data_IF_093275581456
#
_entry.id   IF_093275581456
#
_cell.length_a   1.000
_cell.length_b   1.000
_cell.length_c   1.000
_cell.angle_alpha   90.00
_cell.angle_beta   90.00
_cell.angle_gamma   90.00
#
_symmetry.space_group_name_H-M   'P 1'
#
loop_
_entity.id
_entity.type
_entity.pdbx_description
1 polymer ?
#
# COMPACT_ATOMS: atom_id res chain seq x y z
N UNK A 1 9.33 12.17 -0.47
CA UNK A 1 9.03 12.11 -1.93
C UNK A 1 10.10 12.14 -3.11
N UNK A 2 10.46 11.49 -3.93
CA UNK A 2 11.41 10.97 -4.82
C UNK A 2 10.56 11.24 -5.86
N UNK A 3 11.36 12.00 -7.37
CA UNK A 3 10.86 11.90 -9.05
C UNK A 3 11.54 10.57 -9.40
N UNK A 4 10.93 9.58 -10.34
CA UNK A 4 11.19 8.63 -10.76
C UNK A 4 10.60 8.93 -12.34
N UNK A 5 10.99 9.03 -13.09
CA UNK A 5 10.91 9.22 -14.61
C UNK A 5 10.03 10.54 -15.14
N UNK A 6 10.18 11.52 -13.67
CA UNK A 6 8.98 12.82 -13.70
C UNK A 6 7.88 12.23 -13.50
N UNK A 7 7.77 11.17 -12.45
CA UNK A 7 6.29 11.23 -11.61
C UNK A 7 7.08 11.16 -10.04
N UNK A 8 6.34 11.99 -9.15
CA UNK A 8 5.94 12.33 -8.13
C UNK A 8 6.17 11.11 -7.05
N UNK A 9 6.77 10.22 -6.85
CA UNK A 9 6.57 9.49 -5.30
C UNK A 9 6.75 9.94 -3.77
N UNK A 10 5.55 9.54 -3.53
CA UNK A 10 5.64 9.24 -2.18
C UNK A 10 6.00 7.88 -1.48
N UNK A 11 6.64 8.12 -0.29
CA UNK A 11 7.03 6.64 0.11
C UNK A 11 6.24 6.67 1.54
N UNK A 12 5.49 6.02 1.85
CA UNK A 12 5.15 5.36 3.41
C UNK A 12 5.43 4.34 3.87
N UNK A 13 5.52 3.78 4.85
CA UNK A 13 6.14 2.60 5.72
C UNK A 13 4.51 2.08 6.35
N UNK A 14 4.15 1.09 6.15
CA UNK A 14 3.35 0.05 7.35
C UNK A 14 1.96 0.32 7.46
N UNK A 15 2.28 1.17 8.83
CA UNK A 15 1.44 1.58 9.46
C UNK A 15 0.53 3.01 8.96
N UNK A 16 0.91 4.14 8.20
CA UNK A 16 1.17 5.11 7.91
C UNK A 16 0.07 5.10 6.94
N UNK A 17 -0.42 3.88 5.88
CA UNK A 17 -1.42 3.41 5.25
C UNK A 17 -2.99 3.44 6.18
N UNK A 18 -3.08 3.47 7.09
CA UNK A 18 -4.13 2.47 8.21
C UNK A 18 -4.39 4.03 8.49
N UNK A 19 -3.65 5.06 8.38
CA UNK A 19 -4.68 6.34 8.80
C UNK A 19 -4.47 7.45 7.45
N UNK A 20 -5.50 8.32 7.58
CA UNK A 20 -5.57 9.13 6.28
C UNK A 20 -4.54 9.65 5.97
N UNK A 21 -4.62 10.88 6.65
CA UNK A 21 -3.15 11.67 7.38
C UNK A 21 -2.01 11.83 6.66
N UNK A 22 -1.37 10.76 6.73
CA UNK A 22 -0.40 10.29 5.96
C UNK A 22 -0.25 10.39 4.12
N UNK A 23 -1.34 10.12 3.83
CA UNK A 23 -1.85 9.70 2.44
C UNK A 23 -2.17 11.04 2.22
N UNK A 24 -2.80 11.48 2.73
CA UNK A 24 -3.68 13.07 2.59
C UNK A 24 -2.44 14.17 2.79
N UNK A 25 -1.95 14.02 3.54
CA UNK A 25 -0.47 14.84 3.55
C UNK A 25 0.03 14.38 2.54
N UNK A 26 0.45 13.53 2.01
CA UNK A 26 1.62 13.07 0.63
C UNK A 26 1.18 13.71 -0.61
N UNK A 27 -0.14 13.89 -0.68
CA UNK A 27 -1.16 13.72 -1.53
C UNK A 27 -1.02 15.60 -1.79
N UNK A 28 -1.50 16.15 -0.76
CA UNK A 28 -1.37 17.48 -0.79
C UNK A 28 0.42 17.97 -1.04
N UNK A 29 1.15 17.40 -0.61
CA UNK A 29 2.52 17.57 -1.05
C UNK A 29 2.72 17.12 -2.69
N UNK A 30 1.93 17.11 -3.57
CA UNK A 30 1.73 16.54 -4.94
C UNK A 30 2.43 15.38 -4.73
N UNK A 31 1.83 14.34 -3.95
CA UNK A 31 2.01 13.18 -4.86
C UNK A 31 1.44 12.86 -5.57
N UNK A 32 1.98 11.63 -6.72
CA UNK A 32 1.02 11.62 -8.45
C UNK A 32 1.12 9.75 -7.73
N UNK A 33 1.90 9.08 -7.20
CA UNK A 33 1.46 7.82 -6.71
C UNK A 33 2.08 7.52 -5.33
N UNK A 34 1.98 6.81 -4.15
CA UNK A 34 2.55 6.49 -3.25
C UNK A 34 3.06 5.11 -3.30
N UNK A 35 4.04 4.67 -2.90
CA UNK A 35 4.65 3.17 -2.37
C UNK A 35 4.57 3.36 -1.23
N UNK A 36 3.87 2.34 -0.72
CA UNK A 36 3.83 1.65 0.93
C UNK A 36 4.53 0.45 0.97
N UNK A 37 5.58 0.63 1.66
CA UNK A 37 6.08 -0.82 2.13
C UNK A 37 6.07 -0.83 3.53
N UNK A 38 5.99 -2.67 3.05
CA UNK A 38 4.98 -3.62 4.60
C UNK A 38 6.05 -4.33 5.06
N UNK A 39 6.23 -4.93 6.05
CA UNK A 39 6.24 -5.96 7.02
C UNK A 39 5.01 -6.30 7.93
N UNK A 40 3.82 -6.79 6.78
CA UNK A 40 2.41 -7.06 8.03
C UNK A 40 2.41 -8.35 7.83
N UNK A 41 2.69 -8.45 9.11
CA UNK A 41 2.68 -9.97 9.59
C UNK A 41 1.13 -10.54 9.38
N UNK A 42 0.93 -11.30 8.61
CA UNK A 42 -0.45 -12.49 8.67
C UNK A 42 -1.25 -12.68 9.81
N UNK A 43 -2.61 -12.26 9.15
CA UNK A 43 -3.71 -13.47 10.43
C UNK A 43 -4.59 -13.63 9.53
N UNK A 44 -6.11 -14.40 9.71
CA UNK A 44 -6.79 -15.22 9.04
C UNK A 44 -7.58 -13.09 8.65
N UNK A 45 -7.77 -13.33 7.52
CA UNK A 45 -8.83 -12.20 6.81
C UNK A 45 -8.08 -10.70 6.59
N UNK A 46 -6.56 -10.65 7.48
CA UNK A 46 -6.24 -9.47 6.86
C UNK A 46 -5.61 -9.23 5.49
N UNK A 47 -5.85 -10.56 4.43
CA UNK A 47 -5.13 -9.49 2.73
C UNK A 47 -6.29 -9.09 2.40
N UNK A 48 -7.65 -8.78 2.63
CA UNK A 48 -8.94 -8.14 2.51
C UNK A 48 -9.17 -7.59 3.09
N UNK A 49 -9.06 -7.32 4.13
CA UNK A 49 -8.65 -5.66 5.18
C UNK A 49 -7.34 -4.83 4.35
N UNK A 50 -6.40 -4.95 4.01
CA UNK A 50 -5.28 -4.46 3.73
C UNK A 50 -5.76 -4.00 2.63
N UNK A 51 -6.34 -4.86 1.33
CA UNK A 51 -6.62 -4.70 -0.01
C UNK A 51 -8.20 -3.71 0.10
N UNK A 52 -9.25 -4.22 0.60
CA UNK A 52 -10.45 -3.04 -0.08
C UNK A 52 -10.84 -2.15 1.04
N UNK A 53 -10.03 -2.45 2.63
CA UNK A 53 -10.34 -1.56 3.74
C UNK A 53 -9.68 -0.64 3.79
N UNK A 54 -8.41 -0.64 2.97
CA UNK A 54 -7.22 -0.04 3.49
C UNK A 54 -7.32 0.74 2.28
N UNK A 55 -6.08 0.04 1.27
CA UNK A 55 -5.45 0.52 0.27
C UNK A 55 -6.46 1.04 -0.58
N UNK A 56 -7.52 0.37 -1.20
CA UNK A 56 -8.36 0.82 -2.07
C UNK A 56 -8.80 2.03 -1.74
N UNK A 57 -9.43 1.90 -0.39
CA UNK A 57 -10.57 3.25 0.10
C UNK A 57 -9.35 4.36 -0.27
N UNK A 58 -8.00 4.72 0.62
CA UNK A 58 -6.99 5.74 0.38
C UNK A 58 -6.38 5.69 -1.12
N UNK A 59 -6.67 5.27 -2.57
CA UNK A 59 -6.43 4.97 -3.68
C UNK A 59 -7.53 6.11 -4.18
N UNK A 60 -8.65 5.62 -4.06
CA UNK A 60 -10.24 6.46 -3.96
C UNK A 60 -10.02 7.55 -3.71
N UNK A 61 -10.16 8.00 -2.62
CA UNK A 61 -10.25 8.98 -1.48
C UNK A 61 -8.85 10.42 -1.63
N UNK A 62 -7.81 9.43 -2.46
CA UNK A 62 -6.79 10.35 -2.92
C UNK A 62 -6.65 10.68 -3.82
N UNK A 63 -7.17 10.06 -5.14
CA UNK A 63 -7.33 9.95 -6.56
C UNK A 63 -5.82 9.67 -7.19
N UNK A 64 -4.94 8.61 -6.36
CA UNK A 64 -3.99 8.72 -6.82
C UNK A 64 -3.41 6.99 -6.61
N UNK A 65 -2.74 6.22 -7.67
CA UNK A 65 -2.70 5.17 -7.62
C UNK A 65 -1.50 4.66 -6.19
N UNK A 66 -1.84 3.53 -5.66
CA UNK A 66 -0.80 3.03 -4.58
C UNK A 66 -0.44 1.24 -4.89
N UNK A 67 1.03 1.47 -4.53
CA UNK A 67 1.62 0.19 -4.59
C UNK A 67 2.03 -0.45 -3.26
N UNK A 68 1.08 -1.57 -2.79
CA UNK A 68 1.41 -1.88 -1.60
C UNK A 68 2.37 -3.25 -1.62
N UNK A 69 3.67 -2.48 -1.34
CA UNK A 69 4.77 -4.14 -1.02
C UNK A 69 4.90 -4.76 0.24
N UNK A 70 4.75 -5.82 0.24
CA UNK A 70 4.64 -6.89 1.79
C UNK A 70 5.85 -7.82 1.77
N UNK A 71 6.34 -7.53 3.14
CA UNK A 71 7.35 -8.91 3.18
C UNK A 71 6.59 -10.28 3.01
N UNK A 72 7.68 -11.39 2.41
CA UNK A 72 7.08 -12.88 2.60
C UNK A 72 8.37 -13.35 3.34
N UNK A 73 7.90 -14.44 4.43
CA UNK A 73 8.75 -15.69 4.85
C UNK A 73 8.13 -15.49 6.34
N UNK A 74 9.18 -16.22 7.20
CA UNK A 74 8.88 -16.57 8.88
C UNK A 74 10.26 -15.44 9.51
N UNK A 75 9.47 -15.24 10.71
CA UNK A 75 10.54 -14.94 11.63
C UNK A 75 10.00 -14.85 13.03
N UNK A 76 10.61 -15.72 13.68
CA UNK A 76 10.54 -15.80 14.63
C UNK A 76 8.82 -16.51 15.10
N UNK A 77 7.98 -15.97 15.37
CA UNK A 77 6.31 -16.50 15.96
C UNK A 77 5.88 -15.64 14.26
N UNK A 78 6.26 -14.59 14.31
CA UNK A 78 4.98 -14.20 12.83
C UNK A 78 5.41 -14.79 11.79
N UNK A 79 4.92 -14.66 10.78
CA UNK A 79 4.78 -14.99 9.12
C UNK A 79 4.22 -13.91 8.12
N UNK A 80 5.34 -13.75 7.41
CA UNK A 80 4.75 -12.46 5.96
C UNK A 80 4.16 -13.29 5.39
N UNK A 81 2.87 -13.37 4.53
CA UNK A 81 2.30 -13.72 3.44
C UNK A 81 2.54 -13.16 2.12
N UNK A 82 3.30 -12.29 2.50
CA UNK A 82 3.71 -11.54 0.94
C UNK A 82 2.37 -10.86 0.60
N UNK A 83 1.61 -11.40 -0.57
CA UNK A 83 0.14 -10.82 -1.39
C UNK A 83 0.17 -9.25 -1.72
N UNK A 84 1.70 -8.72 -2.15
CA UNK A 84 1.64 -7.29 -2.81
C UNK A 84 0.71 -7.03 -3.73
N UNK A 85 0.31 -5.78 -3.79
CA UNK A 85 -0.66 -5.46 -4.79
C UNK A 85 -0.51 -4.17 -5.15
N UNK A 86 -1.03 -3.51 -6.52
CA UNK A 86 -1.57 -2.57 -7.03
C UNK A 86 -2.91 -2.33 -7.05
N UNK A 87 -3.14 -0.26 -7.06
CA UNK A 87 -4.20 -0.44 -6.97
C UNK A 87 -4.14 1.00 -7.93
N UNK A 88 -4.95 1.16 -8.52
CA UNK A 88 -4.85 2.30 -9.74
C UNK A 88 -5.93 3.70 -8.64
N UNK A 89 -6.41 4.65 -9.45
CA UNK A 89 -6.84 5.71 -9.00
C UNK A 89 -8.36 5.02 -8.57
N UNK A 90 -8.80 4.33 -8.83
CA UNK A 90 -10.21 4.09 -9.02
C UNK A 90 -10.52 2.95 -7.89
N UNK A 91 -9.45 2.48 -7.19
CA UNK A 91 -9.39 1.46 -6.40
C UNK A 91 -9.50 -0.11 -6.77
N UNK A 92 -9.43 0.14 -8.33
CA UNK A 92 -8.97 -1.14 -8.37
C UNK A 92 -7.91 -2.15 -8.46
N UNK A 93 -7.69 -3.17 -8.39
CA UNK A 93 -6.71 -4.07 -7.93
C UNK A 93 -6.03 -4.22 -9.53
N UNK A 94 -4.87 -3.51 -9.60
CA UNK A 94 -4.44 -3.69 -11.65
C UNK A 94 -3.41 -5.23 -11.46
N UNK A 95 -3.09 -5.19 -10.43
CA UNK A 95 -1.88 -6.28 -10.44
C UNK A 95 -1.51 -6.82 -8.63
N UNK A 96 -1.24 -8.38 -8.92
CA UNK A 96 -1.48 -8.89 -7.23
C UNK A 96 -0.22 -9.94 -7.51
N UNK A 97 0.92 -10.18 -6.73
CA UNK A 97 1.84 -11.12 -6.53
C UNK A 97 1.04 -12.12 -5.56
N UNK A 98 1.53 -13.43 -5.72
CA UNK A 98 1.06 -14.79 -4.89
C UNK A 98 0.73 -14.02 -3.43
N UNK A 99 0.24 -15.23 -2.77
CA UNK A 99 0.11 -15.32 -0.86
C UNK A 99 1.61 -16.49 -0.90
N UNK A 100 2.11 -16.49 0.29
CA UNK A 100 2.95 -17.28 0.44
C UNK A 100 1.76 -18.89 1.68
#
# INVERSE_FOLDING_TARGET
MVSIDGVAAAITVCEDIWHSGPTEDSIAAGAQIILNLNASPFYIHKGAERENAVVTERAKSGGVPIVYVNLVGGQDELVFDGGSFSVNRSGEVVQRSHFC
#
